data_IF_232707683242
#
_entry.id   IF_232707683242
#
_cell.length_a   1.000
_cell.length_b   1.000
_cell.length_c   1.000
_cell.angle_alpha   90.00
_cell.angle_beta   90.00
_cell.angle_gamma   90.00
#
_symmetry.space_group_name_H-M   'P 1'
#
loop_
_entity.id
_entity.type
_entity.pdbx_description
1 polymer ?
#
# COMPACT_ATOMS: atom_id res chain seq x y z
N UNK A 1 5.10 21.07 -13.70
CA UNK A 1 5.57 19.47 -13.69
C UNK A 1 6.90 20.25 -13.10
N UNK A 2 7.55 19.29 -12.00
CA UNK A 2 7.51 17.66 -12.42
C UNK A 2 7.93 17.04 -11.09
N UNK A 3 7.61 15.64 -11.65
CA UNK A 3 8.10 14.22 -10.96
C UNK A 3 8.52 13.23 -11.34
N UNK A 4 9.41 13.33 -11.95
CA UNK A 4 9.77 11.39 -12.43
C UNK A 4 11.04 10.88 -11.18
N UNK A 5 9.71 10.43 -10.36
CA UNK A 5 10.53 9.51 -9.44
C UNK A 5 9.53 7.82 -9.82
N UNK A 6 11.08 7.20 -10.29
CA UNK A 6 11.00 5.99 -10.60
C UNK A 6 11.46 5.11 -9.40
N UNK A 7 10.31 5.31 -8.03
CA UNK A 7 10.67 4.46 -6.73
C UNK A 7 9.72 3.48 -6.94
N UNK A 8 9.93 2.76 -7.79
CA UNK A 8 8.98 1.66 -8.19
C UNK A 8 9.75 0.55 -8.54
N UNK A 9 10.02 -0.54 -8.24
CA UNK A 9 10.41 -2.01 -8.54
C UNK A 9 9.62 -3.07 -9.04
N UNK A 10 9.65 -3.74 -10.19
CA UNK A 10 8.41 -4.41 -10.50
C UNK A 10 8.74 -5.64 -9.70
N UNK A 11 7.52 -6.72 -9.22
CA UNK A 11 7.92 -8.03 -8.29
C UNK A 11 6.76 -8.90 -8.65
N UNK A 12 7.46 -9.46 -9.59
CA UNK A 12 6.52 -10.31 -10.16
C UNK A 12 5.92 -10.35 -11.62
N UNK A 13 6.57 -11.20 -12.60
CA UNK A 13 6.09 -10.84 -13.41
C UNK A 13 5.85 -12.14 -14.27
N UNK A 14 4.43 -12.27 -14.72
CA UNK A 14 4.10 -13.53 -15.70
C UNK A 14 4.31 -13.38 -16.80
N UNK A 15 5.08 -13.86 -18.41
CA UNK A 15 5.51 -13.54 -19.32
C UNK A 15 5.98 -12.40 -19.49
N UNK A 16 5.07 -11.23 -20.32
CA UNK A 16 4.95 -9.84 -20.38
C UNK A 16 4.43 -8.92 -19.51
N UNK A 17 3.42 -9.42 -18.64
CA UNK A 17 3.27 -8.81 -17.39
C UNK A 17 3.31 -8.53 -15.95
N UNK A 18 3.68 -7.25 -15.54
CA UNK A 18 3.53 -7.30 -14.29
C UNK A 18 2.23 -7.29 -13.21
N UNK A 19 2.51 -8.41 -12.45
CA UNK A 19 1.28 -8.23 -11.54
C UNK A 19 1.57 -7.52 -9.76
N UNK A 20 2.63 -7.38 -9.61
CA UNK A 20 2.86 -6.70 -8.87
C UNK A 20 4.10 -6.11 -8.58
N UNK A 21 3.67 -4.62 -7.70
CA UNK A 21 4.60 -3.27 -7.96
C UNK A 21 5.04 -3.42 -6.22
N UNK A 22 6.56 -2.83 -5.93
CA UNK A 22 7.07 -2.24 -5.06
C UNK A 22 7.13 -0.83 -4.64
N UNK A 23 6.77 0.01 -3.72
CA UNK A 23 7.11 0.95 -4.27
C UNK A 23 7.48 1.28 -2.37
N UNK A 24 8.36 2.14 -2.64
CA UNK A 24 8.55 2.85 -1.24
C UNK A 24 7.87 4.27 -1.17
N UNK A 25 7.14 4.29 0.03
CA UNK A 25 6.62 5.42 0.47
C UNK A 25 7.00 6.41 0.98
N UNK A 26 7.82 6.63 1.52
CA UNK A 26 8.69 7.59 2.14
C UNK A 26 10.09 7.68 2.59
N UNK A 27 10.81 8.81 1.94
CA UNK A 27 12.32 8.40 2.02
C UNK A 27 13.27 7.87 3.11
N UNK A 28 12.57 8.15 4.31
CA UNK A 28 12.98 7.59 5.52
C UNK A 28 12.80 6.19 5.48
N UNK A 29 11.41 5.82 5.22
CA UNK A 29 10.88 4.18 5.13
C UNK A 29 11.85 2.88 4.52
N UNK A 30 12.58 2.59 5.07
CA UNK A 30 13.33 1.16 4.65
C UNK A 30 13.01 0.12 4.29
N UNK A 31 11.31 -0.25 4.56
CA UNK A 31 10.77 -1.30 4.17
C UNK A 31 10.08 -0.92 2.80
N UNK A 32 9.46 -1.00 1.91
CA UNK A 32 8.97 -1.03 0.74
C UNK A 32 7.95 -1.63 1.29
N UNK A 33 6.28 -1.60 0.58
CA UNK A 33 4.94 -1.85 0.38
C UNK A 33 4.65 -2.49 -0.83
N UNK A 34 3.97 -3.92 -0.99
CA UNK A 34 3.90 -4.48 -2.31
C UNK A 34 2.16 -4.35 -2.53
N UNK A 35 2.35 -3.61 -3.79
CA UNK A 35 1.02 -3.15 -4.40
C UNK A 35 0.57 -4.58 -5.85
N UNK A 36 -0.32 -5.13 -5.30
CA UNK A 36 -0.96 -5.93 -6.15
C UNK A 36 -2.31 -5.09 -7.34
N UNK A 37 -3.05 -5.86 -7.97
CA UNK A 37 -4.29 -5.38 -8.80
C UNK A 37 -5.38 -6.08 -7.72
N UNK A 38 -6.32 -5.16 -7.70
CA UNK A 38 -7.62 -6.46 -6.76
C UNK A 38 -8.92 -6.03 -8.59
N UNK A 39 -9.83 -5.87 -7.77
CA UNK A 39 -11.32 -5.75 -9.26
C UNK A 39 -10.82 -4.78 -9.81
N UNK A 40 -11.43 -4.34 -10.67
CA UNK A 40 -11.88 -3.19 -11.40
C UNK A 40 -10.46 -1.96 -12.06
N UNK A 41 -9.17 -2.21 -11.50
CA UNK A 41 -8.42 -0.86 -11.43
C UNK A 41 -6.88 -2.05 -11.67
N UNK A 42 -6.29 -0.84 -12.60
CA UNK A 42 -5.10 -1.37 -13.57
C UNK A 42 -3.92 -0.85 -12.38
N UNK A 43 -3.18 -1.68 -12.52
CA UNK A 43 -1.90 -1.57 -11.52
C UNK A 43 -1.12 0.17 -11.22
N UNK A 44 -0.89 0.05 -12.30
CA UNK A 44 -0.66 1.77 -12.54
C UNK A 44 -1.80 3.03 -11.51
N UNK A 45 -2.93 2.53 -11.80
CA UNK A 45 -3.95 3.37 -10.86
C UNK A 45 -3.65 2.91 -9.51
N UNK A 46 -4.02 1.64 -9.12
CA UNK A 46 -3.21 1.12 -7.84
C UNK A 46 -2.17 1.97 -7.25
N UNK A 47 -1.64 1.94 -8.06
CA UNK A 47 -0.53 2.15 -7.38
C UNK A 47 0.08 3.95 -6.94
N UNK A 48 -0.41 4.61 -8.12
CA UNK A 48 -1.14 5.69 -8.06
C UNK A 48 -1.48 6.50 -6.35
N UNK A 49 -2.93 5.20 -6.28
CA UNK A 49 -3.63 6.08 -5.14
C UNK A 49 -2.91 5.28 -4.46
N UNK A 50 -2.16 4.42 -3.65
CA UNK A 50 -1.67 4.22 -2.86
C UNK A 50 -0.50 5.24 -2.77
N UNK A 51 0.20 5.86 -3.52
CA UNK A 51 1.37 6.78 -3.22
C UNK A 51 0.71 8.21 -2.49
N UNK A 52 -1.03 8.55 -3.52
CA UNK A 52 -1.37 9.24 -2.63
C UNK A 52 -2.19 9.64 -1.34
N UNK A 53 -2.07 8.38 -1.16
CA UNK A 53 -3.21 8.26 0.34
C UNK A 53 -1.80 7.85 1.82
N UNK A 54 -0.53 7.72 1.22
CA UNK A 54 0.70 7.17 1.95
C UNK A 54 0.94 8.35 2.59
N UNK A 55 0.88 8.82 3.57
CA UNK A 55 1.68 9.78 4.09
C UNK A 55 2.58 9.41 5.31
N UNK A 56 2.20 8.16 5.41
CA UNK A 56 3.29 7.33 6.12
C UNK A 56 3.99 5.89 5.56
N UNK A 57 4.65 4.87 6.19
CA UNK A 57 5.02 3.57 5.27
C UNK A 57 3.23 2.93 4.62
N UNK A 58 2.84 3.33 5.55
CA UNK A 58 1.24 2.07 5.28
C UNK A 58 0.29 3.41 4.44
N UNK A 59 -0.44 3.39 3.58
CA UNK A 59 -1.88 3.99 3.18
C UNK A 59 -2.59 4.43 4.66
N UNK A 60 -2.87 5.66 4.85
CA UNK A 60 -4.07 6.36 5.84
C UNK A 60 -5.29 5.61 5.96
N UNK A 61 -5.76 5.05 4.50
CA UNK A 61 -7.04 4.05 5.09
C UNK A 61 -7.03 2.60 5.31
N UNK A 62 -5.83 2.07 5.04
CA UNK A 62 -5.08 0.77 6.10
C UNK A 62 -5.12 1.40 7.11
N UNK A 63 -4.07 2.37 7.36
CA UNK A 63 -3.79 2.54 8.63
C UNK A 63 -5.01 2.67 9.91
N UNK A 64 -5.63 3.20 9.46
CA UNK A 64 -7.13 3.64 9.89
C UNK A 64 -8.11 2.59 10.09
N UNK A 65 -8.13 1.69 9.39
CA UNK A 65 -9.00 0.53 9.86
C UNK A 65 -7.90 -0.44 10.61
N UNK A 66 -6.76 -0.51 10.25
CA UNK A 66 -6.19 -1.45 11.66
C UNK A 66 -5.70 -0.47 12.83
N UNK A 67 -5.74 0.15 12.99
CA UNK A 67 -6.34 1.56 14.28
C UNK A 67 -7.60 0.78 15.54
N UNK A 68 -8.74 1.15 14.31
CA UNK A 68 -10.16 0.51 14.71
C UNK A 68 -10.22 -0.98 14.57
N UNK A 69 -9.97 -1.65 14.12
CA UNK A 69 -9.93 -2.96 14.22
C UNK A 69 -9.46 -3.27 15.98
N UNK A 70 -8.21 -3.16 16.35
CA UNK A 70 -7.59 -3.30 17.48
C UNK A 70 -8.29 -2.66 18.32
N UNK A 71 -8.37 -0.95 18.51
CA UNK A 71 -9.16 -0.67 19.47
C UNK A 71 -10.88 -1.47 19.63
N UNK A 72 -11.60 -2.06 18.58
CA UNK A 72 -12.37 -3.36 18.65
C UNK A 72 -12.07 -4.46 19.33
N UNK A 73 -11.16 -5.05 19.19
CA UNK A 73 -11.03 -5.91 19.84
C UNK A 73 -10.48 -5.62 21.08
N UNK A 74 -9.33 -4.66 21.82
CA UNK A 74 -9.40 -3.97 23.20
C UNK A 74 -10.40 -3.72 23.94
N UNK A 75 -11.91 -3.61 23.56
CA UNK A 75 -12.96 -3.40 24.17
C UNK A 75 -13.56 -4.70 24.19
N UNK A 76 -13.53 -5.52 23.49
CA UNK A 76 -14.50 -6.83 23.59
C UNK A 76 -13.72 -7.71 23.89
N UNK A 77 -12.20 -8.03 24.38
CA UNK A 77 -11.20 -9.13 24.81
C UNK A 77 -11.79 -9.47 26.37
N UNK A 78 -12.71 -8.79 27.09
CA UNK A 78 -13.05 -9.19 28.74
C UNK A 78 -14.46 -10.06 28.77
N UNK A 79 -15.29 -10.62 27.65
CA UNK A 79 -15.95 -11.30 27.03
C UNK A 79 -16.41 -12.52 27.11
N UNK A 80 -15.35 -13.30 27.50
CA UNK A 80 -14.63 -14.73 27.31
C UNK A 80 -14.42 -15.12 28.70
#
# INVERSE_FOLDING_TARGET
MPQKVKNYKCVGVIGKFVIKKAMRSNPGSFKPIYISVGHRVSLANAVKIARMTSKYRVPEPIRQADIRSRDYLRKHQSAG
#
